data_IF_526693510953
#
_entry.id   IF_526693510953
#
_cell.length_a   1.000
_cell.length_b   1.000
_cell.length_c   1.000
_cell.angle_alpha   90.00
_cell.angle_beta   90.00
_cell.angle_gamma   90.00
#
_symmetry.space_group_name_H-M   'P 1'
#
loop_
_entity.id
_entity.type
_entity.pdbx_description
1 polymer ?
#
# COMPACT_ATOMS: atom_id res chain seq x y z
N UNK A 1 18.82 14.33 68.00
CA UNK A 1 18.03 15.29 66.69
C UNK A 1 17.74 14.69 65.46
N UNK A 2 16.67 13.85 65.68
CA UNK A 2 15.13 13.85 65.00
C UNK A 2 14.96 13.87 63.53
N UNK A 3 15.49 12.92 63.09
CA UNK A 3 14.89 12.49 61.77
C UNK A 3 13.35 12.19 62.12
N UNK A 4 12.50 13.90 61.65
CA UNK A 4 11.39 14.16 61.88
C UNK A 4 10.51 15.02 60.60
N UNK A 5 11.32 15.33 59.57
CA UNK A 5 10.91 15.86 58.30
C UNK A 5 10.91 14.48 57.47
N UNK A 6 10.55 13.61 56.91
CA UNK A 6 10.58 12.43 56.68
C UNK A 6 8.89 11.66 56.25
N UNK A 7 8.96 11.61 57.80
CA UNK A 7 7.29 11.21 58.43
C UNK A 7 5.83 11.34 57.51
N UNK A 8 6.14 12.67 57.77
CA UNK A 8 4.78 13.53 57.18
C UNK A 8 5.08 13.69 55.80
N UNK A 9 6.08 13.38 54.87
CA UNK A 9 5.89 13.57 53.75
C UNK A 9 5.65 12.13 52.83
N UNK A 10 5.80 11.27 53.73
CA UNK A 10 5.59 9.74 53.08
C UNK A 10 4.44 9.36 53.33
N UNK A 11 3.90 9.93 54.58
CA UNK A 11 2.36 9.88 55.01
C UNK A 11 1.46 10.09 53.42
N UNK A 12 2.04 11.50 52.87
CA UNK A 12 1.27 11.95 51.98
C UNK A 12 1.46 11.32 51.05
N UNK A 13 2.63 11.05 50.36
CA UNK A 13 2.41 9.95 49.15
C UNK A 13 2.00 9.47 49.48
N UNK A 14 2.04 8.60 50.24
CA UNK A 14 1.16 6.90 50.75
C UNK A 14 -0.36 7.17 49.93
N UNK A 15 -1.06 7.86 50.72
CA UNK A 15 -2.53 8.51 50.41
C UNK A 15 -3.06 9.16 49.13
N UNK A 16 -1.70 9.45 48.22
CA UNK A 16 -2.04 9.76 46.70
C UNK A 16 -1.58 8.51 46.02
N UNK A 17 -0.91 7.49 46.17
CA UNK A 17 -0.66 5.99 45.98
C UNK A 17 -1.96 5.50 45.55
N UNK A 18 -2.69 5.71 46.75
CA UNK A 18 -3.82 5.20 47.18
C UNK A 18 -4.81 5.68 46.31
N UNK A 19 -4.82 6.53 45.81
CA UNK A 19 -5.64 7.77 44.86
C UNK A 19 -5.52 6.88 43.40
N UNK A 20 -4.39 6.98 42.89
CA UNK A 20 -4.10 6.20 42.10
C UNK A 20 -3.98 4.85 41.71
N UNK A 21 -3.84 4.50 42.92
CA UNK A 21 -4.37 2.61 42.52
C UNK A 21 -5.42 2.53 42.99
N UNK A 22 -6.44 3.22 43.01
CA UNK A 22 -8.12 3.27 42.58
C UNK A 22 -8.40 3.86 41.37
N UNK A 23 -7.73 4.82 40.65
CA UNK A 23 -8.19 4.89 39.43
C UNK A 23 -7.19 4.21 38.19
N UNK A 24 -6.32 3.59 38.71
CA UNK A 24 -5.84 2.37 37.84
C UNK A 24 -6.55 1.12 37.16
N UNK A 25 -7.09 0.78 38.71
CA UNK A 25 -8.17 -0.51 39.30
C UNK A 25 -9.49 -0.04 38.53
N UNK A 26 -9.99 1.25 38.23
CA UNK A 26 -10.65 1.61 37.63
C UNK A 26 -10.60 1.89 36.38
N UNK A 27 -10.01 2.28 35.80
CA UNK A 27 -9.70 2.37 34.51
C UNK A 27 -9.14 0.95 33.40
N UNK A 28 -9.18 -0.38 34.88
CA UNK A 28 -9.27 -1.53 33.75
C UNK A 28 -10.04 -2.34 33.92
N UNK A 29 -11.33 -1.64 34.17
CA UNK A 29 -12.56 -2.28 34.12
C UNK A 29 -13.61 -1.66 33.82
N UNK A 30 -13.47 -0.48 33.57
CA UNK A 30 -14.57 0.75 33.10
C UNK A 30 -14.30 1.42 31.65
N UNK A 31 -14.57 1.48 30.30
CA UNK A 31 -14.09 2.14 29.18
C UNK A 31 -14.16 3.20 29.26
N UNK A 32 -15.73 3.91 29.23
CA UNK A 32 -16.50 4.74 28.36
C UNK A 32 -16.10 6.03 29.17
N UNK A 33 -15.32 6.38 30.21
CA UNK A 33 -15.49 7.28 31.00
C UNK A 33 -14.10 7.91 31.69
N UNK A 34 -13.00 7.36 30.68
CA UNK A 34 -11.39 7.28 31.30
C UNK A 34 -11.28 9.03 31.39
N UNK A 35 -11.54 9.69 31.03
CA UNK A 35 -11.53 11.37 31.41
C UNK A 35 -12.13 11.83 32.93
N UNK A 36 -13.28 11.11 33.17
CA UNK A 36 -13.91 11.40 34.21
C UNK A 36 -13.24 10.83 35.28
N UNK A 37 -12.24 9.80 35.13
CA UNK A 37 -11.80 8.59 35.97
C UNK A 37 -10.69 9.62 36.56
N UNK A 38 -10.17 10.16 35.45
CA UNK A 38 -9.00 11.08 35.83
C UNK A 38 -9.32 12.34 36.08
N UNK A 39 -10.37 13.11 35.94
CA UNK A 39 -11.05 14.26 36.29
C UNK A 39 -11.03 14.12 37.98
N UNK A 40 -12.01 13.18 38.18
CA UNK A 40 -11.88 12.49 39.65
C UNK A 40 -10.73 12.32 40.68
N UNK A 41 -10.01 11.50 39.67
CA UNK A 41 -8.61 11.44 40.53
C UNK A 41 -7.69 12.53 40.81
N UNK A 42 -7.97 13.73 40.00
CA UNK A 42 -7.12 15.02 40.08
C UNK A 42 -7.78 15.52 41.12
N UNK A 43 -8.99 15.80 41.29
CA UNK A 43 -9.98 16.58 42.44
C UNK A 43 -9.84 15.41 44.21
N UNK A 44 -9.62 14.32 43.43
CA UNK A 44 -9.43 13.87 44.73
C UNK A 44 -8.11 14.04 46.01
N UNK A 45 -7.02 14.07 44.66
CA UNK A 45 -5.92 14.64 45.33
C UNK A 45 -6.07 16.34 46.22
N UNK A 46 -6.36 15.97 47.59
CA UNK A 46 -6.67 17.27 48.32
C UNK A 46 -5.83 18.32 48.75
N UNK A 47 -4.54 18.25 48.30
CA UNK A 47 -3.73 19.50 48.87
C UNK A 47 -3.23 20.06 47.71
N UNK A 48 -3.49 21.81 48.28
CA UNK A 48 -2.79 22.60 47.13
C UNK A 48 -1.24 22.66 46.94
N UNK A 49 -0.48 22.14 47.66
CA UNK A 49 1.00 22.05 47.97
C UNK A 49 1.52 20.85 46.94
N UNK A 50 0.81 20.13 46.21
CA UNK A 50 0.82 19.09 45.13
C UNK A 50 0.43 19.59 43.56
N UNK A 51 0.56 20.88 43.39
CA UNK A 51 0.43 21.20 42.05
C UNK A 51 1.19 20.46 40.80
N UNK A 52 2.04 20.43 41.22
CA UNK A 52 2.92 19.46 39.75
C UNK A 52 2.15 18.06 39.56
N UNK A 53 1.95 17.41 40.46
CA UNK A 53 1.08 15.98 40.54
C UNK A 53 -0.30 16.35 39.78
N UNK A 54 -1.52 17.52 40.14
CA UNK A 54 -2.52 17.62 39.65
C UNK A 54 -2.36 18.09 37.84
N UNK A 55 -0.82 18.85 37.92
CA UNK A 55 -0.29 18.95 36.23
C UNK A 55 0.75 17.81 35.58
N UNK A 56 0.54 16.85 35.65
CA UNK A 56 1.14 15.89 35.20
C UNK A 56 -0.13 14.69 34.82
N UNK A 57 -1.75 14.75 35.91
CA UNK A 57 -2.78 14.72 35.17
C UNK A 57 -3.33 15.16 33.94
N UNK A 58 -3.55 16.36 34.51
CA UNK A 58 -3.92 17.65 33.46
C UNK A 58 -3.02 17.40 31.90
N UNK A 59 -1.85 16.93 32.18
CA UNK A 59 -1.10 16.78 31.32
C UNK A 59 -1.62 15.54 30.48
N UNK A 60 -2.04 14.36 30.96
CA UNK A 60 -2.20 12.91 30.73
C UNK A 60 -4.05 12.99 30.02
N UNK A 61 -4.53 14.23 30.65
CA UNK A 61 -5.89 14.10 30.01
C UNK A 61 -5.67 15.48 28.96
N UNK A 62 -4.86 15.87 28.33
CA UNK A 62 -4.48 17.12 27.54
C UNK A 62 -4.11 16.38 26.03
N UNK A 63 -3.34 15.19 27.05
CA UNK A 63 -2.49 14.47 25.51
C UNK A 63 -3.49 13.71 25.23
N UNK A 64 -4.30 13.10 25.79
CA UNK A 64 -5.62 12.01 25.44
C UNK A 64 -6.67 12.92 24.53
N UNK A 65 -6.38 13.75 24.68
CA UNK A 65 -7.59 14.76 23.92
C UNK A 65 -6.73 15.61 22.80
N UNK A 66 -5.66 15.62 22.87
CA UNK A 66 -4.62 16.10 21.39
C UNK A 66 -4.43 14.84 20.76
N UNK A 67 -4.01 13.82 21.03
CA UNK A 67 -3.86 12.42 20.44
C UNK A 67 -5.71 12.10 19.58
N UNK A 68 -6.79 12.85 20.06
CA UNK A 68 -7.88 12.43 19.24
C UNK A 68 -8.07 13.69 18.18
N UNK A 69 -7.17 14.62 18.18
CA UNK A 69 -7.28 15.70 17.21
C UNK A 69 -6.65 15.32 15.63
N UNK A 70 -5.04 14.52 15.97
CA UNK A 70 -4.24 13.94 15.01
C UNK A 70 -5.10 12.56 14.16
N UNK A 71 -5.43 11.89 15.59
CA UNK A 71 -5.28 10.20 15.61
C UNK A 71 -6.65 9.51 16.05
N UNK A 72 -7.72 10.57 15.59
CA UNK A 72 -9.03 10.43 15.88
C UNK A 72 -9.48 8.86 15.88
N UNK A 73 -8.84 8.01 15.36
CA UNK A 73 -9.38 6.50 14.58
C UNK A 73 -8.55 5.36 15.64
N UNK A 74 -8.32 5.52 17.12
CA UNK A 74 -8.40 4.38 17.75
C UNK A 74 -9.62 4.33 18.77
N UNK A 75 -10.34 3.52 18.89
CA UNK A 75 -11.15 2.97 19.77
C UNK A 75 -11.48 3.81 21.41
N UNK A 76 -12.48 4.12 21.71
CA UNK A 76 -12.55 4.69 23.12
C UNK A 76 -11.51 3.69 24.14
N UNK A 77 -11.74 2.28 23.78
CA UNK A 77 -10.77 0.93 24.72
C UNK A 77 -9.57 1.73 24.76
N UNK A 78 -8.82 2.13 23.95
CA UNK A 78 -7.70 3.04 23.49
C UNK A 78 -6.93 3.85 24.70
N UNK A 79 -7.81 4.99 24.69
CA UNK A 79 -7.42 6.38 25.52
C UNK A 79 -7.65 5.55 26.88
N UNK A 80 -8.73 4.53 27.53
CA UNK A 80 -8.43 4.42 28.62
C UNK A 80 -7.04 3.26 28.92
N UNK A 81 -6.64 2.74 27.82
CA UNK A 81 -5.37 2.13 28.55
C UNK A 81 -4.06 2.69 28.42
N UNK A 82 -4.48 4.10 27.53
CA UNK A 82 -2.91 4.75 27.49
C UNK A 82 -3.40 5.67 29.12
N UNK A 83 -4.38 6.09 29.33
CA UNK A 83 -4.50 7.05 30.68
C UNK A 83 -4.29 6.13 31.93
N UNK A 84 -4.66 4.68 31.66
CA UNK A 84 -4.01 3.83 32.98
C UNK A 84 -2.52 3.58 32.81
N UNK A 85 -1.34 3.38 31.72
CA UNK A 85 -0.37 3.06 31.73
C UNK A 85 0.70 4.46 31.94
N UNK A 86 -0.13 5.81 31.77
CA UNK A 86 0.21 6.93 32.35
C UNK A 86 -0.33 6.98 33.36
N UNK A 87 -0.47 6.78 34.22
CA UNK A 87 -0.89 6.51 35.56
C UNK A 87 0.18 5.49 36.76
N UNK A 88 0.28 3.74 35.83
CA UNK A 88 1.11 3.65 36.51
C UNK A 88 2.38 4.03 36.68
N UNK A 89 2.89 4.85 35.36
CA UNK A 89 4.30 5.60 35.84
C UNK A 89 4.41 6.61 36.81
N UNK A 90 3.26 7.42 36.52
CA UNK A 90 3.11 7.51 37.84
C UNK A 90 3.25 7.68 39.32
N UNK A 91 2.60 6.69 39.51
CA UNK A 91 2.26 5.94 40.47
C UNK A 91 3.57 5.10 41.00
N UNK A 92 4.39 4.48 39.97
CA UNK A 92 5.77 3.64 40.13
C UNK A 92 6.51 5.12 40.25
N UNK A 93 6.61 6.01 40.09
CA UNK A 93 7.61 7.29 40.41
C UNK A 93 7.58 7.92 41.42
N UNK A 94 6.48 7.92 42.17
CA UNK A 94 6.01 8.43 43.88
C UNK A 94 5.97 6.83 44.52
N UNK A 95 5.93 6.01 44.44
CA UNK A 95 6.53 4.31 45.30
C UNK A 95 7.55 4.49 45.17
N UNK A 96 8.47 4.70 43.86
CA UNK A 96 9.55 4.32 44.83
C UNK A 96 10.75 5.37 45.82
N UNK A 97 9.63 6.41 45.62
CA UNK A 97 10.41 7.41 46.74
C UNK A 97 10.19 6.81 48.20
N UNK A 98 9.02 6.21 48.50
CA UNK A 98 8.56 5.69 49.83
C UNK A 98 8.89 4.73 49.61
N UNK A 99 9.78 3.79 48.90
CA UNK A 99 9.60 2.03 49.08
C UNK A 99 8.28 1.15 48.88
N UNK A 100 7.58 1.77 47.86
CA UNK A 100 6.32 0.71 47.57
C UNK A 100 6.07 0.03 46.77
N UNK A 101 6.01 -1.27 47.03
CA UNK A 101 6.22 -2.16 45.57
C UNK A 101 5.66 -1.41 44.61
N UNK A 102 6.62 -1.91 43.25
CA UNK A 102 6.00 -1.15 41.76
C UNK A 102 5.37 -1.87 41.24
N UNK A 103 4.04 -1.52 39.94
CA UNK A 103 3.32 -2.52 39.45
C UNK A 103 4.31 -2.42 38.50
N UNK A 104 3.77 -3.47 37.15
CA UNK A 104 4.36 -3.56 35.91
C UNK A 104 4.10 -2.95 34.95
N UNK A 105 4.84 -1.83 34.55
CA UNK A 105 3.83 -1.01 33.45
C UNK A 105 4.90 -2.00 31.91
N UNK A 106 4.30 -2.45 31.38
CA UNK A 106 4.30 -3.20 30.19
C UNK A 106 3.34 -2.21 29.41
N UNK A 107 3.72 -1.14 27.96
CA UNK A 107 3.52 -0.98 27.30
C UNK A 107 3.24 -1.67 26.13
N UNK A 108 2.14 -2.33 25.80
CA UNK A 108 2.49 -3.28 24.48
C UNK A 108 2.04 -2.07 23.25
N UNK A 109 2.57 -2.44 22.04
CA UNK A 109 2.34 -1.44 20.75
C UNK A 109 1.05 -1.72 20.45
N UNK A 110 0.02 -0.57 20.31
CA UNK A 110 -1.18 -1.09 20.08
C UNK A 110 -1.42 -0.50 18.71
N UNK A 111 -2.04 -1.00 17.89
CA UNK A 111 -2.63 -0.51 16.74
C UNK A 111 -4.21 0.22 16.52
N UNK A 112 -4.28 1.35 15.49
CA UNK A 112 -5.42 1.63 15.38
C UNK A 112 -5.95 1.64 14.09
N UNK A 113 -5.19 2.13 13.57
CA UNK A 113 -5.19 1.94 11.69
C UNK A 113 -3.76 1.35 10.98
N UNK A 114 -4.41 0.71 9.54
CA UNK A 114 -4.15 -0.14 9.05
C UNK A 114 -4.09 0.55 7.67
N UNK A 115 -3.54 1.26 7.02
CA UNK A 115 -4.04 1.91 5.27
C UNK A 115 -2.72 1.43 4.25
N UNK A 116 -2.83 1.25 3.28
CA UNK A 116 -4.48 -0.09 2.74
C UNK A 116 -4.82 -0.79 4.07
N UNK A 117 -5.76 -1.57 4.43
CA UNK A 117 -6.55 -2.22 5.51
C UNK A 117 -5.65 -3.53 4.71
N UNK A 118 -5.89 -3.96 3.38
CA UNK A 118 -5.09 -4.98 2.89
C UNK A 118 -4.58 -4.75 1.78
N UNK A 119 -3.26 -5.09 1.04
CA UNK A 119 -2.45 -5.73 -0.32
C UNK A 119 -3.55 -5.86 -1.16
N UNK A 120 -3.61 -5.46 -1.75
CA UNK A 120 -4.40 -5.74 -3.24
C UNK A 120 -3.76 -5.94 -4.54
N UNK A 121 -3.01 -7.13 -4.91
CA UNK A 121 -2.09 -7.62 -6.19
C UNK A 121 -2.82 -7.33 -7.12
N UNK A 122 -4.08 -7.51 -7.33
CA UNK A 122 -4.85 -6.97 -8.41
C UNK A 122 -4.43 -5.65 -9.07
N UNK A 123 -4.00 -4.87 -8.12
CA UNK A 123 -4.09 -3.46 -8.39
C UNK A 123 -2.84 -3.27 -9.19
N UNK A 124 -2.52 -2.26 -10.03
CA UNK A 124 -1.27 -1.74 -10.86
C UNK A 124 -0.52 -1.29 -9.67
N UNK A 125 0.68 -1.92 -9.64
CA UNK A 125 2.13 -1.08 -9.07
C UNK A 125 2.08 0.14 -8.86
N UNK A 126 2.05 0.55 -8.91
CA UNK A 126 1.99 2.34 -9.35
C UNK A 126 0.62 2.99 -8.25
N UNK A 127 0.06 1.71 -7.83
CA UNK A 127 -1.29 1.63 -6.58
C UNK A 127 -0.86 0.94 -5.10
N UNK A 128 0.27 0.54 -5.27
CA UNK A 128 0.53 0.05 -4.17
C UNK A 128 2.21 -0.08 -4.00
N UNK A 129 2.34 1.16 -3.66
CA UNK A 129 3.37 1.99 -3.04
C UNK A 129 3.92 1.69 -1.88
N UNK A 130 2.65 1.78 -0.63
CA UNK A 130 3.19 1.70 0.95
C UNK A 130 2.07 1.33 1.58
N UNK A 131 2.47 0.48 2.83
CA UNK A 131 1.37 0.10 4.23
C UNK A 131 1.87 1.22 4.86
N UNK A 132 0.73 1.86 5.44
CA UNK A 132 0.93 2.40 6.34
C UNK A 132 0.04 2.11 7.89
N UNK A 133 0.47 2.04 8.73
CA UNK A 133 0.19 1.86 10.07
C UNK A 133 0.33 2.76 11.27
N UNK A 134 -0.79 3.08 11.35
CA UNK A 134 -0.81 4.22 12.53
C UNK A 134 -1.14 2.95 13.87
N UNK A 135 -0.55 3.58 14.94
CA UNK A 135 -1.02 3.04 16.40
C UNK A 135 0.47 3.49 17.50
N UNK A 136 0.22 3.12 18.36
CA UNK A 136 1.39 3.86 19.91
C UNK A 136 2.81 3.06 20.43
N UNK A 137 3.35 3.43 20.95
CA UNK A 137 4.35 2.89 21.55
C UNK A 137 4.94 1.63 21.03
N UNK A 138 5.45 2.13 19.47
CA UNK A 138 6.23 1.61 18.42
C UNK A 138 7.44 1.39 18.46
N UNK A 139 8.06 2.25 19.94
CA UNK A 139 9.39 2.07 20.46
C UNK A 139 9.44 0.90 21.60
N UNK A 140 8.02 0.58 21.96
CA UNK A 140 8.52 -0.73 23.00
C UNK A 140 8.04 -2.12 22.66
N UNK A 141 8.70 -3.03 22.97
CA UNK A 141 8.66 -4.24 22.39
C UNK A 141 9.22 -4.71 21.22
N UNK A 142 9.55 -5.63 20.99
CA UNK A 142 10.62 -5.97 19.63
C UNK A 142 10.12 -6.45 19.10
N UNK A 143 9.57 -5.32 18.10
CA UNK A 143 8.46 -5.28 17.33
C UNK A 143 9.21 -6.40 15.37
N UNK A 144 8.50 -7.13 15.45
CA UNK A 144 8.40 -7.86 14.02
C UNK A 144 7.03 -8.14 13.30
N UNK A 145 7.96 -7.69 11.54
CA UNK A 145 7.40 -7.85 10.83
C UNK A 145 7.59 -9.20 9.89
N UNK A 146 6.63 -10.19 10.10
CA UNK A 146 6.48 -11.67 9.41
C UNK A 146 5.77 -11.60 8.08
N UNK A 147 6.22 -12.72 7.22
CA UNK A 147 5.37 -12.34 5.76
C UNK A 147 5.35 -13.86 5.91
N UNK A 148 3.65 -14.30 5.25
CA UNK A 148 3.21 -15.44 5.34
C UNK A 148 3.00 -15.84 3.91
N UNK A 149 3.72 -17.55 3.89
CA UNK A 149 3.14 -17.51 2.57
C UNK A 149 2.79 -19.25 2.84
N UNK A 150 1.85 -19.08 2.61
CA UNK A 150 0.85 -20.77 2.79
C UNK A 150 1.48 -21.35 4.32
N UNK A 151 2.35 -22.03 4.67
CA UNK A 151 2.63 -22.85 5.87
C UNK A 151 4.16 -21.83 6.41
N UNK A 152 4.86 -21.44 5.45
CA UNK A 152 6.02 -20.40 5.39
C UNK A 152 5.43 -19.32 6.40
N UNK A 153 6.73 -19.09 6.56
CA UNK A 153 7.05 -17.58 7.90
C UNK A 153 8.20 -17.08 7.62
N UNK A 154 8.48 -16.00 7.16
CA UNK A 154 10.14 -15.52 7.16
C UNK A 154 9.37 -13.99 7.63
N UNK A 155 11.06 -13.75 8.64
CA UNK A 155 11.30 -12.51 8.95
C UNK A 155 11.86 -11.58 8.16
N UNK A 156 10.36 -10.60 7.80
CA UNK A 156 10.72 -9.38 7.04
C UNK A 156 11.20 -7.88 7.42
N UNK A 157 11.57 -7.71 8.71
CA UNK A 157 11.52 -6.84 9.96
C UNK A 157 12.55 -5.88 9.26
N UNK A 158 13.27 -6.83 8.78
CA UNK A 158 14.25 -5.02 7.79
C UNK A 158 13.65 -4.50 6.88
N UNK A 159 12.33 -4.34 6.21
CA UNK A 159 11.39 -3.86 5.56
C UNK A 159 10.62 -2.44 6.55
N UNK A 160 10.44 -3.12 7.58
CA UNK A 160 9.31 -2.67 9.03
C UNK A 160 10.46 -1.02 9.03
N UNK A 161 9.91 0.26 8.52
CA UNK A 161 10.52 1.52 8.69
C UNK A 161 9.66 2.12 10.16
N UNK A 162 10.02 2.98 10.77
CA UNK A 162 9.58 3.74 11.82
C UNK A 162 9.92 4.90 11.71
N UNK A 163 9.57 5.91 10.83
CA UNK A 163 9.27 6.90 10.98
C UNK A 163 9.12 7.90 12.49
N UNK A 164 8.34 7.56 12.98
CA UNK A 164 7.93 8.06 14.31
C UNK A 164 7.10 6.76 15.29
N UNK A 165 7.23 7.20 16.71
CA UNK A 165 6.21 6.38 18.00
C UNK A 165 4.91 6.00 17.54
N UNK A 166 4.63 6.99 16.83
CA UNK A 166 3.16 7.08 16.29
C UNK A 166 2.53 5.83 14.78
N UNK A 167 3.61 5.99 14.07
CA UNK A 167 4.04 5.82 12.50
C UNK A 167 4.63 4.12 12.13
N UNK A 168 4.45 2.87 11.68
CA UNK A 168 5.14 2.08 11.05
C UNK A 168 4.69 2.23 9.55
N UNK A 169 5.60 1.92 8.49
CA UNK A 169 5.83 2.12 7.27
C UNK A 169 6.17 1.03 6.54
N UNK A 170 5.76 0.53 5.68
CA UNK A 170 6.33 -0.83 4.59
C UNK A 170 6.19 -0.31 3.26
N UNK A 171 7.40 -0.23 2.29
CA UNK A 171 7.40 -0.03 1.37
C UNK A 171 7.33 -1.22 0.64
N UNK A 172 6.05 -1.24 -0.47
CA UNK A 172 5.62 -2.74 -0.98
C UNK A 172 5.77 -2.48 -2.31
N UNK A 173 6.49 -1.41 -3.14
CA UNK A 173 7.08 -1.43 -4.55
C UNK A 173 8.18 -2.27 -4.30
N UNK A 174 8.83 -2.30 -5.66
CA UNK A 174 10.08 -3.25 -6.19
C UNK A 174 11.16 -3.12 -5.41
N UNK A 175 11.37 -1.95 -4.72
CA UNK A 175 12.66 -1.38 -4.02
C UNK A 175 12.25 -1.58 -2.59
N UNK A 176 11.41 -2.23 -2.25
CA UNK A 176 10.92 -2.57 -0.82
C UNK A 176 10.89 -4.35 -0.95
N UNK A 177 9.41 -4.48 0.07
CA UNK A 177 8.97 -5.77 0.32
C UNK A 177 8.48 -6.29 -1.01
N UNK A 178 8.02 -5.73 -2.19
CA UNK A 178 7.33 -5.92 -3.39
C UNK A 178 8.20 -7.18 -3.89
N UNK A 179 9.52 -7.47 -3.66
CA UNK A 179 10.16 -8.38 -4.30
C UNK A 179 9.84 -10.18 -3.04
N UNK A 180 9.74 -9.62 -2.31
CA UNK A 180 9.55 -11.35 -1.33
C UNK A 180 8.32 -11.71 -1.65
N UNK A 181 6.95 -10.73 -1.74
CA UNK A 181 5.51 -11.42 -1.90
C UNK A 181 5.35 -11.96 -3.01
N UNK A 182 4.80 -13.53 -3.10
CA UNK A 182 4.76 -13.98 -4.08
C UNK A 182 3.71 -14.64 -4.24
N UNK A 183 2.82 -15.77 -5.47
CA UNK A 183 1.71 -15.86 -5.24
C UNK A 183 1.04 -16.84 -4.85
N UNK A 184 1.94 -17.17 -3.96
CA UNK A 184 1.67 -18.37 -2.53
C UNK A 184 1.48 -17.23 -1.39
N UNK A 185 1.87 -15.73 -0.94
CA UNK A 185 1.86 -14.96 0.06
C UNK A 185 0.45 -14.33 0.31
N UNK A 186 0.34 -14.72 2.03
CA UNK A 186 -1.34 -14.27 2.20
C UNK A 186 -1.56 -13.65 3.04
N UNK A 187 -0.61 -13.24 3.94
CA UNK A 187 -0.56 -12.22 5.24
C UNK A 187 0.68 -11.36 5.04
N UNK A 188 0.93 -10.02 5.95
CA UNK A 188 1.53 -9.47 6.70
C UNK A 188 0.94 -10.11 8.01
N UNK A 189 2.04 -10.10 8.58
CA UNK A 189 1.73 -10.09 10.49
C UNK A 189 2.42 -9.00 11.35
N UNK A 190 2.36 -8.50 12.13
CA UNK A 190 3.09 -7.24 13.01
C UNK A 190 2.76 -8.22 14.25
N UNK A 191 4.42 -9.06 15.07
CA UNK A 191 4.17 -9.76 16.07
C UNK A 191 4.89 -8.53 17.10
N UNK A 192 4.65 -8.15 18.41
CA UNK A 192 5.36 -7.57 19.57
C UNK A 192 5.84 -8.79 20.36
N UNK A 193 7.01 -8.67 20.53
CA UNK A 193 7.48 -10.02 21.93
C UNK A 193 7.08 -11.03 21.79
N UNK A 194 6.82 -11.67 20.07
CA UNK A 194 6.64 -12.52 19.71
C UNK A 194 5.05 -13.17 19.66
N UNK A 195 4.26 -12.21 20.06
CA UNK A 195 2.98 -12.26 20.23
C UNK A 195 2.52 -11.67 19.06
N UNK A 196 1.64 -12.39 18.36
CA UNK A 196 0.42 -11.73 16.75
C UNK A 196 -0.22 -10.33 17.59
N UNK A 197 0.10 -9.34 16.88
CA UNK A 197 -1.00 -7.66 17.47
C UNK A 197 -2.25 -7.21 16.19
N UNK A 198 -1.19 -7.74 15.30
CA UNK A 198 -2.21 -7.38 13.68
C UNK A 198 -1.72 -8.31 12.66
N UNK A 199 -2.48 -8.61 11.96
CA UNK A 199 -2.10 -9.02 10.69
C UNK A 199 -2.97 -8.88 9.34
N UNK A 200 -2.65 -8.29 8.19
CA UNK A 200 -3.04 -7.51 7.21
C UNK A 200 -3.00 -8.40 5.78
N UNK A 201 -3.76 -8.43 5.26
CA UNK A 201 -4.08 -9.71 4.22
C UNK A 201 -3.52 -9.10 2.75
N UNK A 202 -3.06 -10.46 1.97
CA UNK A 202 -2.65 -10.33 0.92
C UNK A 202 -3.93 -10.51 0.25
N UNK A 203 -4.08 -9.65 -0.97
CA UNK A 203 -5.00 -10.49 -1.52
C UNK A 203 -4.64 -10.76 -2.91
N UNK A 204 -4.69 -11.89 -3.47
CA UNK A 204 -4.09 -12.57 -4.90
C UNK A 204 -4.60 -12.22 -5.78
N UNK A 205 -4.72 -11.64 -6.60
CA UNK A 205 -5.09 -11.78 -8.18
C UNK A 205 -6.45 -12.84 -8.17
N UNK A 206 -7.66 -12.62 -8.19
CA UNK A 206 -8.14 -13.70 -8.71
C UNK A 206 -8.02 -14.73 -9.51
N UNK A 207 -7.72 -15.94 -8.92
CA UNK A 207 -6.85 -16.80 -10.18
C UNK A 207 -8.28 -17.30 -11.03
N UNK A 208 -7.94 -15.80 -12.47
CA UNK A 208 -8.95 -15.83 -13.16
C UNK A 208 -9.25 -17.22 -13.45
N UNK A 209 -10.45 -17.71 -13.89
CA UNK A 209 -10.91 -19.09 -14.11
C UNK A 209 -9.98 -19.65 -14.81
N UNK A 210 -9.22 -21.00 -14.95
CA UNK A 210 -8.07 -21.17 -16.68
C UNK A 210 -8.41 -20.86 -17.52
N UNK A 211 -8.33 -19.52 -18.44
CA UNK A 211 -8.84 -19.31 -19.53
C UNK A 211 -9.82 -20.86 -20.74
N UNK A 212 -10.76 -20.65 -20.72
CA UNK A 212 -11.21 -21.76 -21.82
C UNK A 212 -10.25 -22.05 -22.91
N UNK A 213 -9.63 -23.00 -22.85
CA UNK A 213 -8.63 -23.40 -24.07
C UNK A 213 -9.40 -23.12 -25.72
N UNK A 214 -9.88 -22.33 -25.83
CA UNK A 214 -9.80 -21.00 -26.59
C UNK A 214 -8.95 -20.00 -27.15
N UNK A 215 -7.49 -20.74 -26.20
CA UNK A 215 -6.38 -19.91 -26.75
C UNK A 215 -5.66 -19.73 -28.21
N UNK A 216 -6.97 -19.90 -29.33
CA UNK A 216 -6.58 -19.47 -29.97
C UNK A 216 -6.59 -17.75 -30.88
N UNK A 217 -7.24 -16.85 -30.30
CA UNK A 217 -7.45 -15.38 -31.15
C UNK A 217 -7.43 -14.57 -29.86
N UNK A 218 -7.28 -13.27 -30.42
CA UNK A 218 -7.12 -12.37 -29.65
C UNK A 218 -8.45 -11.57 -29.35
N UNK A 219 -9.00 -11.17 -28.44
CA UNK A 219 -10.28 -10.26 -27.94
C UNK A 219 -9.82 -9.03 -27.54
N UNK A 220 -8.95 -8.77 -26.57
CA UNK A 220 -8.46 -7.39 -26.59
C UNK A 220 -6.76 -7.08 -26.67
N UNK A 221 -7.12 -5.45 -26.93
CA UNK A 221 -5.79 -4.71 -27.20
C UNK A 221 -5.68 -3.54 -26.43
N UNK A 222 -4.40 -3.33 -25.46
CA UNK A 222 -3.96 -2.19 -24.82
C UNK A 222 -2.40 -2.00 -25.49
N UNK A 223 -2.68 -0.63 -25.51
CA UNK A 223 -1.41 0.10 -25.74
C UNK A 223 -0.93 0.93 -24.41
N UNK A 224 0.51 0.85 -23.99
CA UNK A 224 0.77 1.35 -22.99
C UNK A 224 1.88 2.17 -23.73
N UNK A 225 1.89 3.70 -23.20
CA UNK A 225 2.92 4.93 -23.99
C UNK A 225 3.83 5.62 -22.89
N UNK A 226 5.06 4.80 -22.27
CA UNK A 226 5.56 5.94 -20.73
C UNK A 226 6.88 6.47 -21.33
N UNK A 227 7.38 6.97 -20.46
CA UNK A 227 8.58 7.58 -20.36
C UNK A 227 10.60 7.01 -19.82
N UNK A 228 9.69 5.22 -19.54
CA UNK A 228 10.60 4.60 -19.07
C UNK A 228 9.96 3.01 -19.74
N UNK A 229 11.03 2.86 -20.19
CA UNK A 229 10.92 0.65 -21.08
C UNK A 229 10.50 0.04 -19.75
N UNK A 230 9.87 -0.88 -20.26
CA UNK A 230 9.68 -2.44 -18.96
C UNK A 230 8.12 -2.53 -19.73
N UNK A 231 7.45 -3.79 -18.78
CA UNK A 231 5.92 -4.24 -19.04
C UNK A 231 5.24 -3.44 -18.74
N UNK A 232 4.40 -2.89 -19.17
CA UNK A 232 3.37 -1.84 -18.20
C UNK A 232 1.66 -2.58 -18.75
N UNK A 233 1.82 -3.59 -19.08
CA UNK A 233 0.27 -4.71 -19.78
C UNK A 233 -0.19 -4.45 -18.07
N UNK A 234 -2.11 -4.32 -18.17
CA UNK A 234 -3.00 -4.77 -17.36
C UNK A 234 -2.44 -5.71 -17.01
N UNK A 235 -2.36 -6.08 -15.44
CA UNK A 235 -2.72 -7.68 -15.22
C UNK A 235 -3.69 -8.67 -16.09
N UNK A 236 -2.87 -9.86 -16.46
CA UNK A 236 -3.50 -10.72 -17.33
C UNK A 236 -3.34 -10.81 -18.71
N UNK A 237 -2.83 -9.37 -19.15
CA UNK A 237 -2.50 -9.29 -20.54
C UNK A 237 -1.28 -9.90 -20.57
N UNK A 238 -1.04 -10.84 -21.93
CA UNK A 238 0.42 -10.41 -22.58
C UNK A 238 0.81 -9.71 -23.32
N UNK A 239 2.47 -9.07 -22.58
CA UNK A 239 3.51 -8.30 -23.36
C UNK A 239 3.45 -8.62 -24.56
N UNK A 240 4.15 -7.73 -25.76
CA UNK A 240 4.46 -7.65 -26.71
C UNK A 240 6.15 -6.69 -26.31
N UNK A 241 7.08 -7.73 -26.03
CA UNK A 241 8.54 -6.41 -25.93
C UNK A 241 8.80 -5.80 -26.57
N UNK A 242 8.48 -5.70 -28.39
CA UNK A 242 8.94 -4.59 -29.41
C UNK A 242 8.76 -3.13 -28.66
N UNK A 243 9.53 -2.78 -28.75
CA UNK A 243 9.24 -0.87 -28.25
C UNK A 243 8.82 -0.45 -29.92
N UNK A 244 7.69 -0.05 -30.21
CA UNK A 244 6.79 0.28 -31.36
C UNK A 244 7.41 1.58 -31.62
N UNK A 245 7.94 2.42 -30.62
CA UNK A 245 8.86 4.16 -31.49
C UNK A 245 10.19 3.76 -31.17
N UNK A 246 10.75 2.57 -31.38
CA UNK A 246 11.72 2.62 -31.28
C UNK A 246 12.98 3.26 -31.85
N UNK A 247 13.97 3.69 -31.34
CA UNK A 247 14.84 4.63 -32.20
C UNK A 247 14.41 6.39 -32.85
N UNK A 248 12.79 6.81 -32.15
CA UNK A 248 12.16 7.83 -33.00
C UNK A 248 12.61 9.20 -31.73
N UNK A 249 13.17 8.48 -30.73
CA UNK A 249 13.72 9.72 -28.91
C UNK A 249 12.36 10.28 -28.73
N UNK A 250 10.49 9.33 -28.63
CA UNK A 250 9.75 9.77 -27.70
C UNK A 250 9.52 8.68 -26.88
N UNK A 251 8.32 8.69 -26.37
CA UNK A 251 7.70 7.42 -25.27
C UNK A 251 8.16 5.99 -25.73
N UNK A 252 8.38 5.01 -25.01
CA UNK A 252 8.47 3.56 -24.78
C UNK A 252 6.80 3.44 -25.40
N UNK A 253 6.83 2.37 -26.14
CA UNK A 253 5.18 2.02 -26.35
C UNK A 253 5.27 0.55 -27.28
N UNK A 254 4.34 -0.15 -26.12
CA UNK A 254 4.26 -1.19 -26.33
C UNK A 254 2.42 -1.95 -26.74
N UNK A 255 2.24 -2.94 -27.21
CA UNK A 255 1.12 -3.24 -27.29
C UNK A 255 1.15 -4.87 -26.22
N UNK A 256 0.09 -4.61 -25.77
CA UNK A 256 -0.79 -5.62 -25.24
C UNK A 256 -1.88 -6.49 -25.83
N UNK A 257 -1.84 -7.76 -25.32
CA UNK A 257 -3.14 -8.61 -25.92
C UNK A 257 -3.94 -9.73 -24.98
N UNK A 258 -4.57 -10.00 -24.87
CA UNK A 258 -5.88 -10.51 -24.42
C UNK A 258 -6.66 -11.79 -24.90
N UNK A 259 -7.06 -12.77 -24.50
CA UNK A 259 -7.39 -14.32 -25.05
C UNK A 259 -8.60 -14.56 -24.03
N UNK A 260 -8.94 -13.93 -23.21
CA UNK A 260 -9.63 -14.28 -22.31
C UNK A 260 -11.09 -13.73 -22.56
N UNK A 261 -11.39 -13.06 -23.54
CA UNK A 261 -13.02 -12.54 -23.60
C UNK A 261 -13.75 -13.64 -24.94
N UNK A 262 -15.23 -13.08 -24.80
CA UNK A 262 -15.63 -13.99 -25.95
C UNK A 262 -15.88 -13.59 -27.13
N UNK A 263 -15.55 -12.27 -27.31
CA UNK A 263 -15.51 -11.58 -28.82
C UNK A 263 -14.45 -11.48 -29.64
N UNK A 264 -13.87 -12.19 -30.02
CA UNK A 264 -12.54 -12.24 -31.16
C UNK A 264 -12.49 -10.86 -31.74
N UNK A 265 -11.29 -10.01 -32.05
CA UNK A 265 -10.61 -9.41 -33.24
C UNK A 265 -10.58 -10.20 -34.24
N UNK A 266 -11.06 -9.61 -35.35
CA UNK A 266 -11.11 -10.13 -36.78
C UNK A 266 -10.29 -9.40 -37.82
N UNK A 267 -10.09 -8.02 -37.04
CA UNK A 267 -9.44 -7.10 -38.08
C UNK A 267 -8.69 -6.15 -37.71
N UNK A 268 -6.89 -6.07 -38.12
CA UNK A 268 -6.21 -4.94 -37.36
C UNK A 268 -5.84 -3.93 -38.75
N UNK A 269 -5.84 -2.29 -37.93
CA UNK A 269 -5.33 -1.60 -38.98
C UNK A 269 -4.49 -0.68 -38.21
N UNK A 270 -3.89 0.05 -39.08
CA UNK A 270 -2.84 0.99 -38.82
C UNK A 270 -3.27 1.89 -39.48
N UNK A 271 -3.52 3.37 -38.41
CA UNK A 271 -3.82 4.66 -39.55
C UNK A 271 -2.48 6.04 -39.05
N UNK A 272 -2.38 6.59 -39.86
CA UNK A 272 -1.07 8.00 -39.88
C UNK A 272 -1.84 9.10 -40.23
N UNK A 273 -1.81 10.09 -39.45
CA UNK A 273 -2.54 11.79 -40.04
C UNK A 273 -1.41 12.64 -39.14
N UNK A 274 -1.34 14.22 -40.20
CA UNK A 274 -0.41 14.67 -39.81
C UNK A 274 -1.21 15.70 -38.21
N UNK A 275 -2.33 15.34 -37.75
CA UNK A 275 -3.11 15.72 -36.78
C UNK A 275 -3.95 15.21 -35.80
N UNK A 276 -3.89 15.28 -34.80
CA UNK A 276 -4.45 13.86 -33.55
C UNK A 276 -5.94 13.67 -33.96
N UNK A 277 -6.26 12.43 -33.81
CA UNK A 277 -7.94 12.29 -34.07
C UNK A 277 -8.31 10.70 -33.79
N UNK A 278 -9.66 10.44 -33.84
CA UNK A 278 -10.17 8.96 -34.60
C UNK A 278 -10.52 9.09 -35.65
N UNK A 279 -9.14 8.55 -36.86
CA UNK A 279 -9.49 8.30 -38.36
C UNK A 279 -9.54 6.92 -38.35
N UNK A 280 -10.33 5.81 -37.53
CA UNK A 280 -10.82 4.95 -37.56
C UNK A 280 -12.06 4.72 -38.61
N UNK A 281 -12.55 5.49 -38.70
CA UNK A 281 -14.23 5.81 -39.31
C UNK A 281 -14.81 4.62 -39.16
N UNK A 282 -16.05 4.56 -39.50
CA UNK A 282 -17.47 3.43 -39.49
C UNK A 282 -16.93 2.39 -39.48
N UNK A 283 -17.82 1.64 -38.07
CA UNK A 283 -17.40 0.62 -37.87
C UNK A 283 -16.30 0.07 -37.17
N UNK A 284 -15.08 0.44 -37.24
CA UNK A 284 -13.47 0.61 -36.53
C UNK A 284 -13.61 1.20 -34.80
N UNK A 285 -13.04 0.29 -34.02
CA UNK A 285 -12.73 0.71 -32.38
C UNK A 285 -11.90 1.17 -32.76
N UNK A 286 -11.01 2.28 -32.08
CA UNK A 286 -9.80 3.12 -32.35
C UNK A 286 -9.59 3.01 -30.73
N UNK A 287 -7.86 2.48 -30.96
CA UNK A 287 -7.06 2.82 -29.36
C UNK A 287 -6.74 4.04 -29.78
N UNK A 288 -7.19 4.32 -28.36
CA UNK A 288 -6.68 5.81 -28.22
C UNK A 288 -5.09 6.72 -27.59
N UNK A 289 -4.53 5.87 -28.48
CA UNK A 289 -2.63 5.94 -27.84
C UNK A 289 -1.59 5.54 -29.07
N UNK A 290 -1.24 7.06 -29.00
CA UNK A 290 -0.69 7.68 -30.23
C UNK A 290 0.97 6.70 -30.39
N UNK A 291 1.13 5.89 -31.21
CA UNK A 291 2.73 5.22 -31.10
C UNK A 291 3.83 6.13 -31.72
N UNK A 292 3.89 7.09 -31.99
CA UNK A 292 4.63 8.00 -32.24
C UNK A 292 4.69 9.29 -31.20
N UNK A 293 4.44 9.02 -29.63
CA UNK A 293 3.80 10.16 -29.02
C UNK A 293 5.31 10.43 -28.55
N UNK A 294 5.76 12.10 -28.36
CA UNK A 294 6.65 12.56 -27.94
C UNK A 294 7.76 12.54 -28.98
N UNK A 295 7.91 11.55 -30.16
CA UNK A 295 8.86 11.08 -31.36
C UNK A 295 8.71 13.11 -32.42
N UNK A 296 7.53 13.61 -32.69
CA UNK A 296 7.23 14.29 -33.44
C UNK A 296 6.74 14.20 -34.96
N UNK A 297 6.54 12.78 -35.08
CA UNK A 297 6.29 12.59 -36.40
C UNK A 297 4.63 12.40 -36.72
N UNK A 298 4.00 11.45 -37.50
CA UNK A 298 2.70 11.46 -37.95
C UNK A 298 2.16 10.70 -36.67
N UNK A 299 0.91 11.39 -36.34
CA UNK A 299 -0.27 10.47 -35.41
C UNK A 299 -0.88 9.32 -35.67
N UNK A 300 -0.01 8.02 -35.34
CA UNK A 300 -0.07 6.63 -35.41
C UNK A 300 -1.01 6.27 -34.56
N UNK A 301 -2.31 5.49 -35.17
CA UNK A 301 -3.20 4.91 -34.12
C UNK A 301 -3.47 3.48 -34.55
N UNK A 302 -3.91 2.32 -33.76
CA UNK A 302 -4.39 1.04 -33.70
C UNK A 302 -5.91 1.18 -34.10
N UNK A 303 -6.59 0.65 -34.98
CA UNK A 303 -8.07 0.45 -34.94
C UNK A 303 -8.24 -1.20 -35.24
N UNK A 304 -9.10 -1.80 -35.17
CA UNK A 304 -9.93 -2.92 -34.82
C UNK A 304 -11.12 -3.51 -34.89
N UNK A 305 -11.56 -3.91 -35.62
CA UNK A 305 -13.26 -4.45 -35.68
C UNK A 305 -13.40 -6.08 -34.76
N UNK A 306 -14.52 -6.33 -34.79
CA UNK A 306 -15.07 -7.73 -33.88
C UNK A 306 -16.29 -8.12 -34.02
N UNK A 307 -16.40 -7.95 -35.73
CA UNK A 307 -17.64 -8.47 -36.74
C UNK A 307 -16.83 -9.38 -37.92
N UNK A 308 -16.23 -9.12 -38.18
CA UNK A 308 -15.68 -10.47 -38.92
C UNK A 308 -15.96 -11.77 -38.73
N UNK A 309 -15.44 -13.05 -39.54
CA UNK A 309 -15.18 -14.07 -39.41
C UNK A 309 -14.24 -15.29 -38.98
N UNK A 310 -13.49 -13.96 -39.66
CA UNK A 310 -11.50 -14.97 -38.96
C UNK A 310 -10.54 -14.08 -38.51
N UNK A 311 -10.78 -14.64 -36.67
CA UNK A 311 -10.27 -13.94 -35.95
C UNK A 311 -8.86 -13.99 -35.92
N UNK A 312 -8.09 -12.72 -35.31
CA UNK A 312 -6.48 -12.73 -34.85
C UNK A 312 -5.97 -13.53 -34.24
N UNK A 313 -5.31 -14.39 -34.24
CA UNK A 313 -4.52 -15.39 -33.52
C UNK A 313 -3.22 -15.03 -32.85
N UNK A 314 -2.61 -14.03 -33.46
CA UNK A 314 -1.30 -13.87 -33.16
C UNK A 314 -0.88 -12.15 -33.84
N UNK A 315 0.00 -11.49 -33.29
CA UNK A 315 0.16 -10.28 -33.72
C UNK A 315 2.01 -10.12 -33.35
N UNK A 316 2.77 -9.87 -34.26
CA UNK A 316 3.88 -9.22 -33.95
C UNK A 316 4.46 -8.15 -34.27
N UNK A 317 5.59 -7.38 -34.48
CA UNK A 317 6.22 -6.24 -34.78
C UNK A 317 7.57 -6.53 -35.94
N UNK A 318 7.73 -6.02 -36.15
CA UNK A 318 9.46 -6.34 -37.13
C UNK A 318 9.84 -5.21 -36.81
N UNK A 319 11.45 -4.88 -36.52
CA UNK A 319 12.17 -3.49 -36.04
C UNK A 319 13.92 -3.68 -37.20
N UNK A 320 13.69 -2.80 -37.86
CA UNK A 320 14.41 -2.67 -39.51
C UNK A 320 15.04 -1.13 -39.19
N UNK A 321 16.38 -1.12 -40.25
CA UNK A 321 17.03 -0.12 -40.40
C UNK A 321 16.69 0.37 -41.56
N UNK A 322 16.04 -0.26 -42.75
CA UNK A 322 15.04 0.10 -43.82
C UNK A 322 13.59 -0.35 -44.06
N UNK A 323 13.06 -0.11 -44.79
CA UNK A 323 11.89 -0.11 -45.15
C UNK A 323 11.55 -1.49 -45.99
N UNK A 324 10.34 -1.92 -45.45
CA UNK A 324 9.76 -3.07 -46.37
C UNK A 324 9.29 -4.34 -45.33
N UNK A 325 8.23 -5.10 -46.60
CA UNK A 325 7.80 -6.39 -46.11
C UNK A 325 8.41 -6.90 -45.43
N UNK A 326 8.32 -8.15 -43.61
CA UNK A 326 9.19 -8.80 -43.29
C UNK A 326 8.05 -9.48 -42.83
N UNK A 327 7.28 -9.60 -42.89
CA UNK A 327 6.42 -10.72 -41.71
C UNK A 327 6.45 -12.30 -41.75
N UNK A 328 6.81 -12.47 -43.24
CA UNK A 328 7.52 -13.99 -43.87
C UNK A 328 6.19 -14.53 -44.22
N UNK A 329 6.27 -15.99 -44.62
CA UNK A 329 4.77 -16.70 -45.22
C UNK A 329 3.95 -16.86 -44.03
N UNK A 330 2.42 -16.60 -44.47
CA UNK A 330 1.09 -16.97 -43.70
C UNK A 330 1.61 -15.74 -42.56
N UNK A 331 1.84 -14.86 -42.58
CA UNK A 331 1.37 -13.35 -41.89
C UNK A 331 0.86 -12.46 -42.94
N UNK A 332 0.03 -11.88 -42.22
CA UNK A 332 -0.99 -10.57 -43.22
C UNK A 332 0.12 -8.94 -42.60
N UNK A 333 0.57 -8.69 -43.64
CA UNK A 333 1.74 -7.31 -43.20
C UNK A 333 0.57 -5.81 -43.44
N UNK A 334 0.50 -4.86 -42.04
CA UNK A 334 -0.42 -3.64 -42.63
C UNK A 334 1.21 -2.95 -43.00
N UNK A 335 0.68 -2.65 -44.28
CA UNK A 335 2.58 -1.45 -44.85
C UNK A 335 1.92 0.12 -44.24
N UNK A 336 2.05 0.01 -42.84
CA UNK A 336 2.77 1.29 -42.19
C UNK A 336 3.75 0.82 -41.59
N UNK A 337 4.78 1.98 -41.48
CA UNK A 337 5.83 2.48 -40.26
C UNK A 337 5.10 3.06 -38.97
N UNK A 338 5.17 2.22 -37.85
CA UNK A 338 4.83 2.87 -36.94
C UNK A 338 5.46 3.92 -36.18
N UNK A 339 6.39 4.30 -37.02
CA UNK A 339 7.44 5.34 -36.63
C UNK A 339 7.09 6.80 -37.98
N UNK A 340 6.79 6.56 -38.73
CA UNK A 340 6.53 7.52 -39.44
C UNK A 340 6.09 9.08 -39.13
N UNK A 341 6.94 9.74 -40.08
CA UNK A 341 7.60 10.51 -39.93
C UNK A 341 8.62 11.22 -38.71
N UNK A 342 8.59 10.31 -37.70
CA UNK A 342 9.68 10.86 -36.53
C UNK A 342 11.24 10.06 -36.53
N UNK A 343 11.29 9.49 -37.93
CA UNK A 343 12.61 8.49 -37.75
C UNK A 343 12.72 7.31 -37.23
N UNK A 344 14.12 7.41 -36.62
CA UNK A 344 14.21 6.06 -35.97
C UNK A 344 14.13 4.83 -36.72
N UNK A 345 13.94 3.67 -36.45
CA UNK A 345 14.03 1.99 -36.86
C UNK A 345 12.48 2.13 -37.48
N UNK A 346 12.45 1.59 -38.64
CA UNK A 346 11.13 1.05 -39.83
C UNK A 346 10.63 -0.18 -38.95
N UNK A 347 9.19 0.25 -38.25
CA UNK A 347 8.32 -0.48 -37.38
C UNK A 347 7.28 -1.18 -38.22
N UNK A 348 6.86 -2.66 -38.62
CA UNK A 348 6.15 -2.91 -39.09
C UNK A 348 4.66 -3.97 -38.38
N UNK A 349 4.04 -3.99 -38.15
CA UNK A 349 2.73 -4.60 -37.63
C UNK A 349 2.55 -6.07 -39.05
N UNK A 350 2.43 -6.90 -38.18
CA UNK A 350 2.24 -8.44 -38.54
C UNK A 350 1.43 -8.98 -37.99
N UNK A 351 0.12 -9.91 -38.81
CA UNK A 351 -0.64 -10.05 -37.66
C UNK A 351 -1.16 -11.95 -38.57
N UNK A 352 -1.57 -12.79 -37.51
CA UNK A 352 -1.86 -13.30 -38.25
C UNK A 352 -3.40 -14.31 -37.94
N UNK A 353 -4.18 -14.57 -38.51
CA UNK A 353 -5.56 -15.05 -38.97
C UNK A 353 -5.83 -16.91 -38.44
#
# INVERSE_FOLDING_TARGET
MTSSCAAPYKGEINKIIEVLDKAIGTLDRASSDWQKVLEETRDEIISETQSTIKNEINGIIQEGIASAGAEFRCNFDFARVRARYELIDLRNSLASQVGIQLIPSSREPELCQVNPSSINLSLPPQRRSELKIAGYDFDQGGLQLVLRSGSQEEDVSAYLAKPTHYLLTVNLGSNGIGQKISPVSDKLILRADGKEISSINIIQPTKQPPKPDNSAFITDLYVSSERSSGNRCPSGMTWISQDLNQGSGGNYIYLCYDRGGTTPITDLRVTSSGSAGNICGSGWKWINKDLNKGAKGDYIYFCYRTDGNSPIKEIKFTSRSSAGNVCGSGWEWINKDLNKGAGGKYIYTCYQK
#
